data_IF_054440599162
#
_entry.id   IF_054440599162
#
_cell.length_a   1.000
_cell.length_b   1.000
_cell.length_c   1.000
_cell.angle_alpha   90.00
_cell.angle_beta   90.00
_cell.angle_gamma   90.00
#
_symmetry.space_group_name_H-M   'P 1'
#
loop_
_entity.id
_entity.type
_entity.pdbx_description
1 polymer ?
#
# COMPACT_ATOMS: atom_id res chain seq x y z
N UNK A 1 -3.22 5.24 -8.30
CA UNK A 1 -2.66 4.63 -6.92
C UNK A 1 -2.80 6.03 -6.06
N UNK A 2 -1.53 6.89 -6.54
CA UNK A 2 -0.87 8.35 -6.14
C UNK A 2 -1.92 8.91 -5.78
N UNK A 3 -3.25 9.71 -6.99
CA UNK A 3 -3.62 10.74 -6.93
C UNK A 3 -4.95 10.40 -5.63
N UNK A 4 -5.59 9.02 -5.91
CA UNK A 4 -5.97 8.08 -5.23
C UNK A 4 -5.68 8.38 -3.87
N UNK A 5 -4.93 7.78 -3.06
CA UNK A 5 -4.80 8.43 -1.63
C UNK A 5 -4.59 9.89 -0.82
N UNK A 6 -4.04 10.70 -2.30
CA UNK A 6 -4.17 11.99 -1.54
C UNK A 6 -6.01 12.52 -2.24
N UNK A 7 -6.82 11.93 -2.86
CA UNK A 7 -7.95 12.49 -2.81
C UNK A 7 -8.50 11.63 -1.49
N UNK A 8 -8.61 10.38 -0.81
CA UNK A 8 -8.85 9.54 -0.25
C UNK A 8 -8.44 10.33 1.42
N UNK A 9 -7.64 10.03 1.44
CA UNK A 9 -6.55 10.15 2.95
C UNK A 9 -6.35 11.73 2.91
N UNK A 10 -5.87 12.56 2.38
CA UNK A 10 -5.10 13.87 2.26
C UNK A 10 -3.64 13.74 1.66
N UNK A 11 -3.09 14.80 1.31
CA UNK A 11 -1.73 14.84 0.69
C UNK A 11 -0.62 13.88 1.66
N UNK A 12 -0.50 14.51 2.71
CA UNK A 12 0.27 13.68 3.64
C UNK A 12 0.08 11.79 3.77
N UNK A 13 -0.55 11.47 3.83
CA UNK A 13 -1.42 10.24 3.47
C UNK A 13 -0.22 9.46 2.42
N UNK A 14 0.28 9.69 1.27
CA UNK A 14 1.21 9.50 0.07
C UNK A 14 2.66 9.64 0.66
N UNK A 15 3.58 8.66 0.79
CA UNK A 15 4.38 9.01 1.25
C UNK A 15 5.50 8.23 0.22
N UNK A 16 6.39 9.17 -0.88
CA UNK A 16 7.06 8.41 -1.97
C UNK A 16 8.25 7.49 -1.44
N UNK A 17 8.21 6.38 -2.22
CA UNK A 17 9.61 5.65 -1.80
C UNK A 17 10.47 6.08 -2.11
N UNK A 18 11.76 6.37 -1.51
CA UNK A 18 13.22 7.21 -1.90
C UNK A 18 13.92 6.03 -2.68
N UNK A 19 14.25 4.98 -2.21
CA UNK A 19 15.10 3.79 -2.77
C UNK A 19 14.27 2.81 -2.97
N UNK A 20 14.35 2.05 -4.03
CA UNK A 20 14.01 0.84 -3.98
C UNK A 20 14.06 -0.39 -3.24
N UNK A 21 13.32 -1.28 -3.02
CA UNK A 21 13.68 -2.27 -1.90
C UNK A 21 14.46 -3.65 -2.73
N UNK A 22 14.98 -4.50 -2.05
CA UNK A 22 15.69 -5.85 -3.00
C UNK A 22 14.62 -6.88 -2.46
N UNK A 23 13.27 -6.44 -1.61
CA UNK A 23 12.36 -7.52 -1.27
C UNK A 23 12.13 -8.69 -2.79
N UNK A 24 12.10 -10.32 -2.55
CA UNK A 24 11.23 -10.83 -3.70
C UNK A 24 10.30 -10.95 -3.20
N UNK A 25 9.21 -10.41 -4.50
CA UNK A 25 7.97 -10.93 -4.97
C UNK A 25 7.51 -11.18 -6.43
N UNK A 26 6.31 -12.34 -6.30
CA UNK A 26 6.04 -12.56 -7.46
C UNK A 26 5.46 -11.78 -8.19
N UNK A 27 4.45 -11.21 -7.61
CA UNK A 27 3.73 -10.00 -8.37
C UNK A 27 4.63 -8.95 -9.38
N UNK A 28 6.00 -9.16 -9.26
CA UNK A 28 6.71 -8.46 -10.54
C UNK A 28 6.08 -9.23 -11.71
N UNK A 29 6.03 -10.76 -12.16
CA UNK A 29 5.32 -11.67 -12.87
C UNK A 29 3.85 -10.82 -13.59
N UNK A 30 3.09 -10.12 -12.68
CA UNK A 30 1.90 -9.55 -13.06
C UNK A 30 2.26 -8.03 -13.87
N UNK A 31 2.85 -7.33 -13.30
CA UNK A 31 3.36 -6.10 -13.93
C UNK A 31 4.57 -6.34 -15.21
N UNK A 32 5.48 -7.55 -15.50
CA UNK A 32 5.87 -7.67 -16.72
C UNK A 32 4.63 -7.71 -17.84
N UNK A 33 3.58 -8.62 -17.59
CA UNK A 33 2.53 -8.33 -18.46
C UNK A 33 1.37 -7.11 -18.61
N UNK A 34 1.29 -6.48 -17.52
CA UNK A 34 0.35 -5.79 -17.14
C UNK A 34 0.14 -4.33 -16.45
N UNK A 35 -0.37 -3.15 -16.88
CA UNK A 35 0.29 -2.17 -16.42
C UNK A 35 0.20 -2.24 -15.29
N UNK A 36 0.60 -1.72 -14.23
CA UNK A 36 -0.14 -1.57 -12.95
C UNK A 36 0.64 -1.39 -11.72
N UNK A 37 1.02 -1.07 -11.04
CA UNK A 37 1.81 -0.58 -9.72
C UNK A 37 1.44 -1.54 -8.06
N UNK A 38 2.20 -1.70 -7.53
CA UNK A 38 2.67 -2.50 -6.31
C UNK A 38 2.86 -1.48 -5.41
N UNK A 39 2.13 -1.28 -3.93
CA UNK A 39 2.41 0.12 -2.88
C UNK A 39 2.63 -1.01 -1.54
N UNK A 40 2.57 -0.12 -0.78
CA UNK A 40 2.73 -0.51 0.63
C UNK A 40 1.88 0.12 1.49
N UNK A 41 1.44 -0.80 1.90
CA UNK A 41 0.46 0.26 3.31
C UNK A 41 1.22 0.03 4.72
N UNK A 42 1.28 1.53 5.34
CA UNK A 42 1.93 1.49 6.57
C UNK A 42 1.04 1.06 7.93
N UNK A 43 1.55 -0.45 7.81
CA UNK A 43 0.92 -1.24 9.66
C UNK A 43 1.61 -0.97 10.55
N UNK A 44 2.61 -0.05 10.99
CA UNK A 44 3.48 0.12 12.13
C UNK A 44 3.00 0.11 13.35
N UNK A 45 3.21 -1.07 14.48
CA UNK A 45 2.68 -0.57 15.17
C UNK A 45 2.85 0.41 16.37
N UNK A 46 1.89 1.42 16.72
CA UNK A 46 1.48 2.65 17.62
C UNK A 46 2.96 2.74 18.53
N UNK A 47 3.20 1.56 18.77
CA UNK A 47 4.44 1.86 19.96
C UNK A 47 5.72 1.28 19.10
N UNK A 48 6.13 2.20 18.11
CA UNK A 48 7.49 1.55 17.88
C UNK A 48 8.22 0.69 18.39
N UNK A 49 8.71 0.53 19.52
CA UNK A 49 9.29 -0.73 20.56
C UNK A 49 9.07 -1.98 19.65
N UNK A 50 7.61 -2.10 19.63
CA UNK A 50 7.00 -3.17 19.25
C UNK A 50 7.33 -3.22 17.16
N UNK A 51 7.67 -2.99 17.10
CA UNK A 51 7.78 -2.87 14.86
C UNK A 51 9.15 -3.68 15.13
N UNK A 52 8.65 -4.89 14.83
CA UNK A 52 9.35 -5.82 13.94
C UNK A 52 9.20 -6.11 12.19
N UNK A 53 10.17 -6.90 11.87
CA UNK A 53 9.71 -6.24 10.34
C UNK A 53 9.81 -8.31 9.76
N UNK A 54 9.24 -7.70 8.39
CA UNK A 54 8.17 -9.05 7.59
C UNK A 54 9.45 -10.36 8.25
N UNK A 55 8.82 -11.40 7.99
CA UNK A 55 9.60 -12.58 8.11
C UNK A 55 9.73 -12.99 9.93
N UNK A 56 9.61 -11.65 10.34
CA UNK A 56 10.20 -12.14 12.33
C UNK A 56 8.82 -12.58 12.64
N UNK A 57 9.28 -13.49 13.98
CA UNK A 57 7.93 -14.13 14.53
C UNK A 57 7.54 -13.28 15.87
N UNK A 58 7.79 -11.99 15.74
CA UNK A 58 7.75 -11.07 16.56
C UNK A 58 6.63 -9.86 16.16
N UNK A 59 6.24 -9.90 14.91
CA UNK A 59 5.72 -9.20 13.69
C UNK A 59 3.92 -8.82 14.54
N UNK A 60 4.25 -7.79 14.88
CA UNK A 60 2.74 -7.56 14.86
C UNK A 60 1.90 -6.23 13.97
N UNK A 61 0.78 -6.03 13.46
CA UNK A 61 0.68 -5.13 13.08
C UNK A 61 -0.18 -4.07 13.39
N UNK A 62 -0.16 -3.42 12.90
CA UNK A 62 -1.73 -2.43 13.26
C UNK A 62 -2.61 -2.37 12.38
N UNK A 63 -3.91 -3.38 12.90
CA UNK A 63 -4.78 -3.71 12.29
C UNK A 63 -6.23 -2.83 11.91
N UNK A 64 -5.97 -1.46 12.43
CA UNK A 64 -6.54 -0.50 12.25
C UNK A 64 -6.69 0.01 10.63
N UNK A 65 -5.23 0.05 10.35
CA UNK A 65 -4.61 0.76 8.68
C UNK A 65 -5.33 -0.53 8.08
N UNK A 66 -5.56 -1.47 8.17
CA UNK A 66 -6.77 -2.57 7.67
C UNK A 66 -8.05 -1.88 6.68
N UNK A 67 -8.67 -1.17 7.37
CA UNK A 67 -10.03 -0.97 6.87
C UNK A 67 -9.59 0.74 5.86
N UNK A 68 -8.58 1.31 5.83
CA UNK A 68 -7.60 1.96 5.27
C UNK A 68 -7.08 1.38 3.67
N UNK A 69 -6.52 0.30 4.33
CA UNK A 69 -6.21 -0.78 3.09
C UNK A 69 -7.05 -0.72 2.01
N UNK A 70 -8.44 -1.42 2.43
CA UNK A 70 -9.77 -1.58 1.93
C UNK A 70 -10.41 -0.59 0.48
N UNK A 71 -10.37 0.56 1.70
CA UNK A 71 -11.06 1.97 1.25
C UNK A 71 -9.80 2.30 -0.22
N UNK A 72 -9.04 2.08 0.04
CA UNK A 72 -7.99 2.42 -1.18
C UNK A 72 -8.41 1.62 -2.29
N UNK A 73 -8.52 0.17 -2.38
CA UNK A 73 -8.11 -0.63 -2.87
C UNK A 73 -9.66 -0.37 -3.83
N UNK A 74 -10.85 -0.44 -3.05
CA UNK A 74 -12.00 -0.40 -3.56
C UNK A 74 -11.85 1.28 -4.17
N UNK A 75 -11.43 2.43 -4.10
CA UNK A 75 -11.52 3.69 -4.38
C UNK A 75 -10.57 3.46 -5.91
N UNK A 76 -9.16 2.96 -5.59
CA UNK A 76 -8.48 3.05 -6.95
C UNK A 76 -9.80 1.85 -8.05
N UNK A 77 -10.02 0.84 -7.68
CA UNK A 77 -11.04 0.38 -8.40
C UNK A 77 -12.21 1.21 -9.43
N UNK A 78 -12.41 2.04 -8.75
CA UNK A 78 -14.00 2.66 -8.54
C UNK A 78 -13.16 4.17 -9.48
N UNK A 79 -12.23 4.75 -9.32
CA UNK A 79 -11.57 5.61 -10.02
C UNK A 79 -11.65 5.23 -11.56
N UNK A 80 -10.59 4.14 -11.35
CA UNK A 80 -9.87 3.26 -12.84
C UNK A 80 -11.45 3.01 -13.63
N UNK A 81 -12.68 2.48 -12.92
CA UNK A 81 -14.01 2.53 -13.86
C UNK A 81 -14.75 3.53 -14.44
N UNK A 82 -14.45 4.69 -13.59
CA UNK A 82 -15.25 5.91 -13.75
C UNK A 82 -14.30 6.52 -14.97
N UNK A 83 -13.20 6.03 -14.98
CA UNK A 83 -12.50 6.59 -16.49
C UNK A 83 -12.58 5.99 -17.95
N UNK A 84 -13.00 5.09 -17.70
CA UNK A 84 -13.26 4.32 -18.86
C UNK A 84 -14.74 4.62 -19.86
N UNK A 85 -15.31 5.72 -19.57
CA UNK A 85 -16.20 6.77 -20.05
C UNK A 85 -15.32 7.98 -21.24
#
# INVERSE_FOLDING_TARGET
ARQTVKKTFGEQAYIPMRSTMMGAEDFSYLLERWPGAMFFLGVKPNDPSLAAPCHSNRMILNEDAMAEGIALHAQIAIDYLNQGD
#
